data_IF_775674099290
#
_entry.id   IF_775674099290
#
_cell.length_a   1.000
_cell.length_b   1.000
_cell.length_c   1.000
_cell.angle_alpha   90.00
_cell.angle_beta   90.00
_cell.angle_gamma   90.00
#
_symmetry.space_group_name_H-M   'P 1'
#
loop_
_entity.id
_entity.type
_entity.pdbx_description
1 polymer ?
#
# COMPACT_ATOMS: atom_id res chain seq x y z
N UNK A 1 -12.01 -6.67 -8.73
CA UNK A 1 -10.70 -7.32 -7.97
C UNK A 1 -11.27 -8.14 -6.56
N UNK A 2 -10.69 -9.34 -6.21
CA UNK A 2 -10.89 -9.92 -5.50
C UNK A 2 -9.56 -9.96 -4.46
N UNK A 3 -10.05 -9.90 -2.67
CA UNK A 3 -8.57 -9.67 -2.06
C UNK A 3 -8.51 -11.10 -1.64
N UNK A 4 -7.38 -11.49 -1.55
CA UNK A 4 -6.70 -13.15 -1.80
C UNK A 4 -7.10 -13.67 -0.27
N UNK A 5 -6.91 -13.00 0.88
CA UNK A 5 -7.71 -13.38 2.10
C UNK A 5 -8.97 -13.14 2.46
N UNK A 6 -9.48 -12.71 1.56
CA UNK A 6 -11.04 -12.62 2.06
C UNK A 6 -11.86 -13.79 0.63
N UNK A 7 -11.01 -14.17 -0.03
CA UNK A 7 -11.89 -15.04 -1.08
C UNK A 7 -12.81 -15.82 -0.59
N UNK A 8 -12.27 -16.42 0.08
CA UNK A 8 -13.54 -17.63 0.82
C UNK A 8 -14.76 -17.29 1.59
N UNK A 9 -14.47 -16.02 2.43
CA UNK A 9 -15.62 -15.60 2.96
C UNK A 9 -16.67 -15.07 1.92
N UNK A 10 -16.05 -14.61 0.58
CA UNK A 10 -16.93 -14.85 -0.66
C UNK A 10 -17.39 -16.27 -1.12
N UNK A 11 -16.54 -16.83 -0.70
CA UNK A 11 -17.57 -18.35 -1.67
C UNK A 11 -16.69 -18.77 -2.47
N UNK A 12 -15.73 -18.21 -2.75
CA UNK A 12 -14.81 -18.97 -3.67
C UNK A 12 -13.24 -19.41 -3.07
N UNK A 13 -12.88 -20.35 -3.86
CA UNK A 13 -12.03 -20.92 -3.04
C UNK A 13 -10.91 -20.99 -4.43
N UNK A 14 -9.44 -20.43 -4.37
CA UNK A 14 -8.94 -20.29 -5.42
C UNK A 14 -7.87 -21.78 -5.38
N UNK A 15 -7.53 -22.19 -6.72
CA UNK A 15 -6.55 -22.38 -6.93
C UNK A 15 -5.20 -22.28 -6.49
N UNK A 16 -4.08 -22.95 -6.89
CA UNK A 16 -2.66 -22.07 -6.90
C UNK A 16 -2.48 -20.92 -8.21
N UNK A 17 -2.85 -21.34 -9.47
CA UNK A 17 -2.75 -20.43 -10.48
C UNK A 17 -3.49 -19.12 -10.22
N UNK A 18 -4.91 -19.58 -9.37
CA UNK A 18 -5.64 -17.69 -9.12
C UNK A 18 -4.54 -17.21 -7.92
N UNK A 19 -4.17 -17.82 -6.98
CA UNK A 19 -3.21 -17.49 -5.38
C UNK A 19 -2.34 -16.41 -6.27
N UNK A 20 -1.55 -17.11 -7.48
CA UNK A 20 -0.44 -16.88 -7.98
C UNK A 20 -0.36 -15.10 -8.84
N UNK A 21 -1.78 -14.86 -8.75
CA UNK A 21 -2.07 -13.38 -9.59
C UNK A 21 -1.63 -12.49 -8.70
N UNK A 22 -1.68 -12.38 -7.52
CA UNK A 22 -0.81 -11.42 -6.64
C UNK A 22 0.52 -11.10 -6.77
N UNK A 23 1.42 -12.55 -7.14
CA UNK A 23 2.61 -11.84 -7.72
C UNK A 23 2.49 -11.31 -9.04
N UNK A 24 1.73 -10.32 -9.64
CA UNK A 24 2.02 -9.37 -10.74
C UNK A 24 1.98 -8.25 -10.14
N UNK A 25 3.22 -7.74 -10.59
CA UNK A 25 3.61 -6.59 -9.84
C UNK A 25 2.93 -5.18 -10.72
N UNK A 26 3.16 -4.98 -12.02
CA UNK A 26 2.74 -3.89 -12.01
C UNK A 26 0.93 -3.56 -12.45
N UNK A 27 0.71 -2.50 -12.62
CA UNK A 27 -1.05 -1.94 -13.29
C UNK A 27 -0.46 -2.48 -14.95
N UNK A 28 0.54 -1.88 -15.61
CA UNK A 28 0.57 -2.73 -16.87
C UNK A 28 1.05 -4.34 -17.18
N UNK A 29 1.04 -5.35 -16.08
CA UNK A 29 0.85 -6.36 -15.75
C UNK A 29 -1.09 -6.92 -15.38
N UNK A 30 -1.13 -6.45 -14.81
CA UNK A 30 -2.56 -6.84 -14.01
C UNK A 30 -3.89 -6.65 -14.99
N UNK A 31 -3.34 -4.98 -15.55
CA UNK A 31 -4.35 -4.71 -16.33
C UNK A 31 -5.04 -5.69 -17.57
N UNK A 32 -4.13 -6.01 -18.11
CA UNK A 32 -4.35 -7.55 -19.56
C UNK A 32 -4.64 -8.56 -18.53
N UNK A 33 -3.86 -9.20 -17.79
CA UNK A 33 -4.48 -10.08 -16.89
C UNK A 33 -5.98 -10.02 -16.29
N UNK A 34 -6.48 -8.50 -16.25
CA UNK A 34 -8.24 -8.76 -15.53
C UNK A 34 -8.86 -8.52 -16.88
N UNK A 35 -8.23 -7.94 -17.62
CA UNK A 35 -9.54 -8.31 -19.53
C UNK A 35 -9.13 -9.44 -19.76
N UNK A 36 -8.11 -10.65 -19.20
CA UNK A 36 -8.55 -11.99 -20.20
C UNK A 36 -9.32 -12.68 -19.59
N UNK A 37 -9.33 -12.09 -18.09
CA UNK A 37 -10.77 -12.75 -17.33
C UNK A 37 -12.20 -12.57 -17.50
N UNK A 38 -12.10 -11.06 -18.42
CA UNK A 38 -13.23 -10.94 -18.97
C UNK A 38 -13.11 -9.68 -19.39
N UNK A 39 -13.57 -9.57 -20.32
CA UNK A 39 -13.78 -8.19 -21.48
C UNK A 39 -14.31 -7.13 -21.10
N UNK A 40 -15.32 -7.22 -20.05
CA UNK A 40 -16.29 -6.72 -20.09
C UNK A 40 -16.28 -4.93 -19.71
N UNK A 41 -16.81 -4.16 -19.84
CA UNK A 41 -16.19 -2.70 -19.60
C UNK A 41 -16.06 -2.95 -18.15
N UNK A 42 -14.75 -2.45 -17.57
CA UNK A 42 -14.55 -1.88 -16.11
C UNK A 42 -15.95 -1.12 -15.14
N UNK A 43 -16.64 -0.47 -15.95
CA UNK A 43 -18.02 -0.02 -15.30
C UNK A 43 -18.96 -0.88 -14.86
N UNK A 44 -18.54 -2.19 -15.49
CA UNK A 44 -20.00 -3.65 -15.15
C UNK A 44 -19.04 -4.76 -14.15
N UNK A 45 -19.99 -4.56 -13.64
CA UNK A 45 -19.63 -5.62 -12.01
C UNK A 45 -18.95 -6.93 -12.90
N UNK A 46 -18.02 -7.46 -12.97
CA UNK A 46 -17.89 -8.54 -12.65
C UNK A 46 -18.02 -10.13 -11.65
N UNK A 47 -18.62 -11.30 -11.67
CA UNK A 47 -18.51 -12.13 -11.24
C UNK A 47 -17.37 -12.19 -10.62
N UNK A 48 -17.49 -13.25 -8.89
CA UNK A 48 -16.13 -13.29 -8.64
C UNK A 48 -14.92 -13.95 -8.71
N UNK A 49 -15.61 -15.22 -9.84
CA UNK A 49 -14.33 -15.83 -10.30
C UNK A 49 -13.73 -15.33 -11.42
N UNK A 50 -14.54 -14.20 -12.16
CA UNK A 50 -13.66 -13.33 -13.04
C UNK A 50 -12.94 -11.65 -12.74
N UNK A 51 -12.82 -11.87 -11.49
CA UNK A 51 -12.20 -10.89 -11.02
C UNK A 51 -10.49 -11.32 -10.41
N UNK A 52 -10.00 -10.34 -11.23
CA UNK A 52 -8.44 -10.63 -10.39
C UNK A 52 -8.23 -10.72 -9.23
N UNK A 53 -7.35 -12.02 -9.06
CA UNK A 53 -7.02 -12.14 -7.61
C UNK A 53 -5.70 -10.85 -7.11
N UNK A 54 -6.24 -10.25 -6.78
CA UNK A 54 -5.18 -9.04 -5.60
C UNK A 54 -4.95 -9.26 -3.89
N UNK A 55 -4.55 -7.95 -3.57
CA UNK A 55 -4.35 -7.51 -1.68
C UNK A 55 -4.38 -6.13 -2.18
N UNK A 56 -4.56 -5.88 -0.87
CA UNK A 56 -4.61 -4.26 -0.40
C UNK A 56 -3.84 -3.40 -1.10
N UNK A 57 -2.80 -3.67 -2.00
CA UNK A 57 -1.41 -2.64 -2.53
C UNK A 57 -2.23 -2.82 -4.01
N UNK A 58 -3.04 -3.74 -4.68
CA UNK A 58 -2.99 -3.91 -5.93
C UNK A 58 -4.84 -2.98 -5.96
N UNK A 59 -5.41 -2.94 -5.27
CA UNK A 59 -6.52 -1.94 -4.95
C UNK A 59 -5.94 -0.88 -5.18
N UNK A 60 -5.32 -0.62 -4.40
CA UNK A 60 -4.85 0.95 -4.21
C UNK A 60 -3.87 1.47 -5.56
N UNK A 61 -2.92 0.98 -6.17
CA UNK A 61 -2.40 0.88 -7.26
C UNK A 61 -3.36 1.38 -8.53
N UNK A 62 -4.14 0.04 -8.08
CA UNK A 62 -5.37 0.30 -9.50
C UNK A 62 -6.20 1.89 -9.65
N UNK A 63 -6.43 2.19 -8.37
CA UNK A 63 -7.82 2.66 -8.36
C UNK A 63 -6.62 3.86 -8.50
N UNK A 64 -5.52 4.27 -8.13
CA UNK A 64 -4.72 5.32 -8.42
C UNK A 64 -4.18 5.77 -9.95
N UNK A 65 -4.33 4.51 -10.76
CA UNK A 65 -3.90 4.60 -11.81
C UNK A 65 -5.04 4.75 -12.87
N UNK A 66 -6.11 4.77 -12.38
CA UNK A 66 -7.65 4.73 -13.32
C UNK A 66 -7.55 6.28 -13.09
N UNK A 67 -7.34 6.95 -11.99
CA UNK A 67 -7.85 8.46 -11.60
C UNK A 67 -7.06 9.08 -12.27
N UNK A 68 -5.53 8.72 -12.30
CA UNK A 68 -4.39 9.53 -13.33
C UNK A 68 -4.77 9.69 -14.26
N UNK A 69 -5.43 8.53 -15.23
CA UNK A 69 -6.04 7.76 -16.68
C UNK A 69 -7.27 9.52 -16.80
N UNK A 70 -8.06 10.01 -15.76
CA UNK A 70 -8.98 10.36 -15.81
C UNK A 70 -8.59 12.07 -15.45
N UNK A 71 -7.34 12.28 -15.33
CA UNK A 71 -6.98 13.78 -15.28
C UNK A 71 -6.53 14.52 -13.27
N UNK A 72 -7.10 13.02 -12.84
CA UNK A 72 -7.46 13.38 -11.30
C UNK A 72 -5.85 13.03 -10.90
N UNK A 73 -5.17 13.42 -9.85
CA UNK A 73 -3.80 13.15 -9.41
C UNK A 73 -4.52 12.30 -8.36
N UNK A 74 -3.30 11.58 -8.24
CA UNK A 74 -3.50 10.06 -7.56
C UNK A 74 -2.57 9.57 -7.09
N UNK A 75 -2.39 8.60 -6.20
CA UNK A 75 -1.37 8.44 -5.28
C UNK A 75 -1.77 6.95 -4.29
N UNK A 76 -1.15 6.09 -4.38
CA UNK A 76 -0.56 5.12 -3.35
C UNK A 76 -0.07 5.50 -2.18
N UNK A 77 -0.35 4.48 -1.30
CA UNK A 77 0.28 4.96 0.17
C UNK A 77 0.00 3.97 1.00
N UNK A 78 1.09 3.13 2.07
CA UNK A 78 1.88 2.44 2.13
C UNK A 78 1.69 2.63 4.03
N UNK A 79 1.23 1.68 4.70
CA UNK A 79 1.02 2.10 6.07
C UNK A 79 -0.03 1.00 7.03
N UNK A 80 -1.14 1.51 7.82
CA UNK A 80 -1.98 0.80 8.47
C UNK A 80 -3.16 1.11 9.05
N UNK A 81 -4.10 0.43 8.87
CA UNK A 81 -5.44 0.62 9.41
C UNK A 81 -5.47 -0.24 10.69
N UNK A 82 -6.53 0.98 10.94
CA UNK A 82 -6.98 0.51 12.23
C UNK A 82 -8.23 0.31 12.36
N UNK A 83 -9.01 -0.44 11.43
CA UNK A 83 -10.41 -0.82 11.43
C UNK A 83 -10.75 -2.21 10.90
N UNK A 84 -9.50 -3.01 10.84
CA UNK A 84 -9.86 -4.26 10.72
C UNK A 84 -9.46 -5.07 11.70
N UNK A 85 -8.56 -4.90 12.95
CA UNK A 85 -8.76 -5.38 14.29
C UNK A 85 -8.52 -4.71 15.47
N UNK A 86 -9.45 -4.86 16.35
CA UNK A 86 -9.45 -3.96 17.62
C UNK A 86 -7.93 -3.65 18.51
N UNK A 87 -7.48 -2.58 18.97
CA UNK A 87 -6.17 -2.43 19.46
C UNK A 87 -5.26 -2.87 18.27
N UNK A 88 -5.27 -2.80 17.33
CA UNK A 88 -3.96 -3.19 16.48
C UNK A 88 -3.94 -2.24 14.98
N UNK A 89 -3.33 -1.99 14.79
CA UNK A 89 -2.68 -1.40 13.23
C UNK A 89 -2.41 -2.16 12.16
N UNK A 90 -2.87 -2.93 11.52
CA UNK A 90 -3.13 -3.32 10.46
C UNK A 90 -2.25 -3.46 9.11
N UNK A 91 -1.24 -3.69 8.62
CA UNK A 91 -0.80 -3.44 7.16
C UNK A 91 -1.39 -3.50 6.08
N UNK A 92 -1.77 -1.92 5.79
CA UNK A 92 -2.29 -1.93 4.67
C UNK A 92 -2.22 -0.64 3.79
N UNK A 93 -2.57 -0.64 2.65
CA UNK A 93 -2.79 0.19 1.27
C UNK A 93 -3.97 1.15 1.12
N UNK A 94 -3.82 2.53 1.31
CA UNK A 94 -5.04 2.95 0.36
C UNK A 94 -4.65 4.11 -0.88
N UNK A 95 -5.36 4.24 -0.83
CA UNK A 95 -4.96 5.75 -2.39
C UNK A 95 -5.99 6.94 -1.84
N UNK A 96 -4.43 8.04 -1.81
CA UNK A 96 -4.62 9.44 -2.10
C UNK A 96 -5.13 9.78 -3.37
N UNK A 97 -6.29 10.81 -3.13
CA UNK A 97 -6.69 11.58 -4.63
C UNK A 97 -6.81 12.72 -4.20
N UNK A 98 -6.83 14.25 -5.04
CA UNK A 98 -6.79 15.56 -5.20
C UNK A 98 -8.49 15.32 -4.87
N UNK A 99 -9.16 15.94 -3.81
CA UNK A 99 -10.60 16.50 -4.18
C UNK A 99 -10.38 17.64 -4.80
N UNK A 100 -10.51 18.18 -6.17
CA UNK A 100 -10.44 19.67 -6.57
C UNK A 100 -11.64 20.48 -5.28
N UNK A 101 -13.01 20.47 -5.43
CA UNK A 101 -13.60 20.84 -4.31
C UNK A 101 -13.15 21.41 -3.12
N UNK A 102 -12.59 20.27 -2.53
CA UNK A 102 -12.03 20.46 -1.38
C UNK A 102 -10.88 20.64 -1.20
N UNK A 103 -9.87 20.94 -2.46
CA UNK A 103 -8.81 21.62 -2.60
C UNK A 103 -7.79 20.86 -1.63
N UNK A 104 -8.30 19.23 -1.60
CA UNK A 104 -7.25 18.66 -0.51
C UNK A 104 -7.02 17.22 -1.09
N UNK A 105 -6.12 16.28 -0.22
CA UNK A 105 -5.99 15.00 -0.84
C UNK A 105 -6.96 14.16 0.73
N UNK A 106 -7.98 13.22 -0.06
CA UNK A 106 -8.49 12.44 0.09
C UNK A 106 -8.41 10.83 0.11
N UNK A 107 -8.30 10.99 1.15
CA UNK A 107 -8.07 8.98 1.19
C UNK A 107 -9.16 8.19 1.18
N UNK A 108 -8.98 7.02 -0.09
CA UNK A 108 -9.87 6.49 -0.10
C UNK A 108 -9.11 4.69 0.11
N UNK A 109 -9.93 3.99 0.86
CA UNK A 109 -9.86 2.49 0.74
C UNK A 109 -10.88 1.79 -0.35
N UNK A 110 -9.95 1.63 -1.45
CA UNK A 110 -11.02 0.96 -2.06
C UNK A 110 -10.92 -0.82 -2.32
N UNK A 111 -10.28 -1.31 -1.38
CA UNK A 111 -10.77 -2.61 -1.48
C UNK A 111 -11.63 -3.23 -0.61
N UNK A 112 -12.52 -1.74 0.56
CA UNK A 112 -13.74 -2.37 1.07
C UNK A 112 -15.07 -2.10 0.56
N UNK A 113 -15.28 -3.32 -0.18
CA UNK A 113 -16.85 -3.23 -0.75
C UNK A 113 -17.59 -3.78 0.37
N UNK A 114 -19.29 -3.68 -0.08
CA UNK A 114 -19.79 -2.93 0.86
C UNK A 114 -20.33 -4.48 2.50
N UNK A 115 -19.86 -5.76 1.13
CA UNK A 115 -19.78 -6.81 2.10
C UNK A 115 -18.48 -6.69 3.67
N UNK A 116 -17.21 -6.21 2.82
CA UNK A 116 -16.28 -6.16 3.81
C UNK A 116 -16.51 -5.09 4.49
N UNK A 117 -17.35 -3.82 4.31
CA UNK A 117 -17.30 -2.95 5.42
C UNK A 117 -18.74 -3.02 6.23
N UNK A 118 -19.61 -4.16 6.08
CA UNK A 118 -20.78 -4.94 7.32
C UNK A 118 -19.83 -5.87 7.80
N UNK A 119 -18.61 -6.38 7.41
CA UNK A 119 -18.56 -7.47 8.14
C UNK A 119 -17.17 -6.90 9.20
N UNK A 120 -16.59 -5.75 8.94
CA UNK A 120 -15.92 -4.97 9.81
C UNK A 120 -16.42 -4.61 10.45
N UNK A 121 -17.57 -3.52 10.56
CA UNK A 121 -18.80 -2.81 10.74
C UNK A 121 -18.35 -1.73 10.98
N UNK A 122 -17.51 -0.89 9.15
CA UNK A 122 -16.93 0.17 9.28
C UNK A 122 -18.53 1.30 9.40
N UNK A 123 -17.59 2.48 10.10
CA UNK A 123 -18.67 3.12 10.51
C UNK A 123 -18.43 4.98 10.17
N UNK A 124 -17.27 4.99 9.10
CA UNK A 124 -16.70 6.14 8.26
C UNK A 124 -16.80 5.67 6.94
N UNK A 125 -17.22 6.61 6.24
CA UNK A 125 -16.65 6.90 4.64
C UNK A 125 -15.43 6.22 3.89
N UNK A 126 -15.52 5.43 3.41
CA UNK A 126 -14.32 4.50 3.07
C UNK A 126 -13.97 5.39 1.72
N UNK A 127 -14.60 6.07 1.10
CA UNK A 127 -14.10 7.18 0.07
C UNK A 127 -13.21 8.17 0.78
N UNK A 128 -13.58 8.71 1.85
CA UNK A 128 -12.87 9.81 2.60
C UNK A 128 -12.87 9.20 3.50
N UNK A 129 -11.73 8.19 4.11
CA UNK A 129 -11.36 7.97 5.40
C UNK A 129 -10.70 8.33 6.30
N UNK A 130 -11.07 8.35 7.08
CA UNK A 130 -10.68 9.52 8.51
C UNK A 130 -8.79 9.51 8.97
N UNK A 131 -8.20 10.65 9.49
CA UNK A 131 -7.07 10.51 9.32
C UNK A 131 -6.27 9.61 10.56
N UNK A 132 -7.15 9.72 11.44
CA UNK A 132 -7.20 8.62 12.69
C UNK A 132 -7.40 7.31 12.95
N UNK A 133 -8.33 6.82 11.65
CA UNK A 133 -8.13 5.07 11.11
C UNK A 133 -7.35 5.10 10.39
N UNK A 134 -6.33 5.59 9.35
CA UNK A 134 -4.88 4.80 8.41
C UNK A 134 -3.78 5.84 8.86
N UNK A 135 -2.57 5.13 9.59
CA UNK A 135 -1.34 5.43 9.94
C UNK A 135 -0.64 5.09 8.74
N UNK A 136 0.17 6.65 8.25
CA UNK A 136 0.81 6.51 6.86
C UNK A 136 2.16 5.76 7.70
N UNK A 137 3.44 4.89 6.97
CA UNK A 137 4.18 4.14 7.73
C UNK A 137 5.15 4.91 8.23
N UNK A 138 5.59 6.12 7.64
CA UNK A 138 6.65 7.61 8.32
C UNK A 138 5.67 8.15 9.15
N UNK A 139 4.54 8.17 9.69
CA UNK A 139 3.65 8.40 10.57
C UNK A 139 3.80 7.12 11.85
N UNK A 140 3.81 5.97 11.48
CA UNK A 140 3.94 5.03 12.64
C UNK A 140 5.97 4.45 13.30
N UNK A 141 6.19 4.95 11.71
CA UNK A 141 8.00 4.80 12.10
C UNK A 141 8.23 6.28 13.52
N UNK A 142 7.70 7.47 13.17
CA UNK A 142 7.72 8.56 13.98
C UNK A 142 7.46 8.47 15.41
N UNK A 143 5.81 7.75 15.63
CA UNK A 143 5.14 7.51 16.47
C UNK A 143 6.54 6.61 17.71
N UNK A 144 6.46 5.57 16.61
CA UNK A 144 7.17 4.28 17.67
C UNK A 144 8.41 4.53 18.05
N UNK A 145 9.25 5.71 17.36
CA UNK A 145 10.40 6.22 17.32
C UNK A 145 10.44 7.38 18.84
N UNK A 146 9.75 7.56 18.85
CA UNK A 146 8.87 8.68 20.00
C UNK A 146 8.70 7.95 21.23
N UNK A 147 8.28 6.89 20.87
CA UNK A 147 7.73 6.14 22.14
C UNK A 147 6.34 6.48 22.71
N UNK A 148 5.52 6.83 21.38
CA UNK A 148 3.93 7.90 21.67
C UNK A 148 3.10 6.39 21.09
N UNK A 149 4.07 5.00 20.69
CA UNK A 149 2.90 3.66 19.97
C UNK A 149 3.90 2.77 20.23
N UNK A 150 3.24 1.99 20.65
CA UNK A 150 3.85 0.60 20.76
C UNK A 150 4.26 -0.17 19.33
N UNK A 151 5.17 -0.66 19.07
CA UNK A 151 5.38 -1.17 17.93
C UNK A 151 5.28 -2.55 17.76
N UNK A 152 4.51 -2.99 18.79
CA UNK A 152 4.41 -4.63 18.43
C UNK A 152 2.50 -4.52 18.17
N UNK A 153 2.49 -3.07 18.21
CA UNK A 153 0.35 -3.18 17.63
C UNK A 153 0.34 -2.90 16.42
N UNK A 154 1.93 -3.04 15.36
CA UNK A 154 1.96 -2.83 14.00
C UNK A 154 2.29 -3.79 13.26
N UNK A 155 1.48 -4.41 12.47
CA UNK A 155 1.82 -5.42 11.60
C UNK A 155 0.59 -6.45 10.87
N UNK A 156 0.90 -7.54 10.79
CA UNK A 156 0.10 -8.83 10.13
C UNK A 156 0.40 -9.86 10.49
N UNK A 157 -0.32 -10.75 10.50
CA UNK A 157 -0.21 -11.72 11.28
C UNK A 157 0.81 -12.29 12.36
N UNK A 158 1.34 -12.70 12.32
CA UNK A 158 2.90 -12.45 13.26
C UNK A 158 4.19 -11.73 13.44
N UNK A 159 3.89 -11.12 12.07
CA UNK A 159 5.02 -10.02 11.79
C UNK A 159 4.53 -8.50 12.04
N UNK A 160 5.50 -8.11 12.67
CA UNK A 160 5.11 -6.71 13.79
C UNK A 160 6.61 -6.60 14.37
N UNK A 161 6.29 -5.13 15.04
CA UNK A 161 7.75 -4.64 15.25
C UNK A 161 8.47 -3.25 14.37
N UNK A 162 9.13 -2.77 14.87
CA UNK A 162 9.93 -1.96 14.55
C UNK A 162 10.71 -2.29 13.12
N UNK A 163 11.31 -3.83 12.71
CA UNK A 163 11.76 -4.00 11.20
C UNK A 163 10.20 -3.75 10.79
N UNK A 164 9.03 -4.34 11.04
CA UNK A 164 8.14 -4.22 10.15
C UNK A 164 7.26 -2.87 9.49
N UNK A 165 7.62 -2.09 10.78
CA UNK A 165 7.64 -0.56 10.56
C UNK A 165 7.96 -0.43 9.30
N UNK A 166 9.56 0.04 9.19
CA UNK A 166 10.78 0.55 8.72
C UNK A 166 10.37 -0.41 7.39
N UNK A 167 9.37 -1.77 7.35
CA UNK A 167 9.33 -2.22 6.03
C UNK A 167 8.08 -1.26 5.60
N UNK A 168 7.09 -0.49 5.56
CA UNK A 168 6.01 0.10 5.08
C UNK A 168 6.24 1.54 5.13
N UNK A 169 7.47 1.96 5.99
CA UNK A 169 7.73 3.65 5.73
C UNK A 169 8.33 3.52 4.30
N UNK A 170 9.30 2.40 3.97
CA UNK A 170 10.27 2.21 2.73
C UNK A 170 9.12 2.07 1.93
N UNK A 171 8.10 1.10 2.26
CA UNK A 171 7.11 1.00 0.89
C UNK A 171 6.40 1.98 0.39
N UNK A 172 5.66 3.07 1.61
CA UNK A 172 5.45 4.17 1.36
C UNK A 172 6.03 5.22 0.55
N UNK A 173 7.48 5.38 0.83
CA UNK A 173 7.90 6.15 0.47
C UNK A 173 8.39 5.63 -1.43
N UNK A 174 8.58 4.58 -1.59
CA UNK A 174 8.26 3.87 -2.72
C UNK A 174 6.91 4.09 -3.84
N UNK A 175 5.88 3.66 -3.60
CA UNK A 175 4.60 4.41 -3.88
C UNK A 175 4.74 5.71 -4.11
N UNK A 176 4.94 6.71 -3.14
CA UNK A 176 5.69 7.92 -4.00
C UNK A 176 6.33 8.10 -5.05
N UNK A 177 7.21 7.53 -5.26
CA UNK A 177 8.36 7.58 -6.45
C UNK A 177 7.62 6.72 -7.58
N UNK A 178 6.36 5.92 -7.72
CA UNK A 178 5.49 5.60 -8.31
C UNK A 178 6.09 4.03 -8.71
N UNK A 179 6.61 3.38 -7.79
CA UNK A 179 7.46 2.16 -7.70
C UNK A 179 6.30 1.04 -7.10
N UNK A 180 6.02 0.00 -7.99
CA UNK A 180 4.72 -0.94 -7.48
C UNK A 180 5.53 -1.98 -7.25
N UNK A 181 6.23 -2.04 -6.01
CA UNK A 181 6.47 -3.28 -5.08
C UNK A 181 5.57 -4.06 -4.86
N UNK A 182 5.83 -5.47 -4.62
CA UNK A 182 4.87 -6.30 -4.15
C UNK A 182 5.02 -6.11 -2.46
N UNK A 183 4.04 -6.10 -1.56
CA UNK A 183 3.99 -6.13 0.03
C UNK A 183 4.85 -7.60 0.39
N UNK A 184 5.26 -8.50 0.27
CA UNK A 184 6.26 -9.08 0.40
C UNK A 184 7.56 -9.28 0.00
N UNK A 185 8.17 -7.96 -1.19
CA UNK A 185 9.90 -7.74 -1.20
C UNK A 185 10.53 -7.54 -0.67
N UNK A 186 11.53 -8.09 -0.35
CA UNK A 186 12.76 -7.39 0.69
C UNK A 186 14.02 -7.24 0.24
N UNK A 187 14.41 -6.20 0.30
CA UNK A 187 15.67 -6.13 -0.26
C UNK A 187 16.10 -4.02 0.72
N UNK A 188 18.00 -4.60 0.45
CA UNK A 188 18.04 -3.03 1.35
C UNK A 188 17.88 -2.95 2.67
N UNK A 189 17.46 -1.76 3.13
CA UNK A 189 16.57 -1.21 4.45
C UNK A 189 15.61 -2.22 4.67
N UNK A 190 14.71 -2.72 3.79
CA UNK A 190 13.72 -3.62 4.21
C UNK A 190 14.45 -4.77 5.07
N UNK A 191 15.05 -5.58 4.05
CA UNK A 191 15.39 -6.67 4.71
C UNK A 191 16.67 -6.87 5.64
N UNK A 192 17.45 -5.51 5.92
CA UNK A 192 18.49 -5.62 7.06
C UNK A 192 18.15 -6.20 8.12
N UNK A 193 18.61 -6.50 8.93
CA UNK A 193 18.32 -6.91 10.61
C UNK A 193 18.44 -5.74 10.90
N UNK A 194 17.83 -5.67 12.32
CA UNK A 194 17.71 -4.81 13.10
C UNK A 194 18.66 -4.41 14.56
N UNK A 195 20.19 -5.19 14.43
CA UNK A 195 20.78 -5.35 14.81
C UNK A 195 22.18 -5.10 14.27
N UNK A 196 21.94 -4.45 12.57
CA UNK A 196 22.86 -4.12 11.81
C UNK A 196 22.75 -3.01 11.15
N UNK A 197 21.59 -2.12 11.40
CA UNK A 197 21.52 -0.71 11.82
C UNK A 197 22.68 0.18 12.07
N UNK A 198 23.08 1.26 11.17
CA UNK A 198 23.61 2.09 11.84
C UNK A 198 22.84 2.86 11.66
N UNK A 199 23.69 4.04 12.46
CA UNK A 199 23.27 5.28 12.88
C UNK A 199 22.80 6.00 11.68
N UNK A 200 23.60 5.94 10.43
CA UNK A 200 23.24 6.01 9.06
C UNK A 200 22.09 6.07 8.65
N UNK A 201 21.91 4.89 8.67
CA UNK A 201 20.58 3.84 8.57
C UNK A 201 19.66 4.43 9.30
N UNK A 202 19.72 4.74 10.87
CA UNK A 202 18.55 5.21 11.64
C UNK A 202 18.18 6.74 11.04
N UNK A 203 19.35 7.58 11.05
CA UNK A 203 19.13 9.28 10.34
C UNK A 203 18.37 9.22 8.63
N UNK A 204 18.66 8.50 8.13
CA UNK A 204 18.11 8.22 7.14
C UNK A 204 16.59 7.55 7.03
N UNK A 205 16.38 6.93 7.61
CA UNK A 205 14.68 6.30 8.37
C UNK A 205 14.03 7.61 8.38
N UNK A 206 14.99 8.32 9.75
CA UNK A 206 14.00 9.27 9.80
C UNK A 206 13.83 10.30 9.34
N UNK A 207 14.71 10.85 8.59
CA UNK A 207 14.56 11.87 7.62
C UNK A 207 13.35 11.08 6.85
N UNK A 208 13.68 10.19 6.06
CA UNK A 208 12.82 9.31 5.17
C UNK A 208 11.23 9.56 5.54
N UNK A 209 10.76 9.54 6.79
CA UNK A 209 9.87 9.75 7.37
C UNK A 209 9.07 10.89 7.44
N UNK A 210 9.82 12.01 7.35
CA UNK A 210 9.46 12.96 7.60
C UNK A 210 9.06 13.66 6.30
N UNK A 211 9.87 13.14 5.27
CA UNK A 211 9.49 13.37 3.91
C UNK A 211 8.30 12.21 3.42
N UNK A 212 7.91 11.75 3.78
CA UNK A 212 6.56 10.83 3.62
C UNK A 212 5.33 11.45 4.06
N UNK A 213 5.55 12.49 5.08
CA UNK A 213 4.42 13.04 5.94
C UNK A 213 3.72 14.26 5.05
N UNK A 214 4.73 14.99 4.88
CA UNK A 214 4.54 16.35 3.82
C UNK A 214 4.88 15.64 1.94
N UNK A 215 4.53 15.10 1.91
CA UNK A 215 5.42 14.53 0.14
C UNK A 215 5.03 15.61 -0.71
N UNK A 216 4.16 16.68 -0.51
CA UNK A 216 4.05 17.21 -2.16
C UNK A 216 5.03 18.45 -2.08
N UNK A 217 5.35 19.00 -0.72
CA UNK A 217 6.55 20.08 -0.37
C UNK A 217 7.90 18.82 -0.82
N UNK A 218 8.08 18.12 -0.23
CA UNK A 218 8.97 17.25 -0.82
C UNK A 218 9.31 16.48 -1.95
N UNK A 219 8.40 16.94 -2.88
CA UNK A 219 8.44 15.96 -3.92
C UNK A 219 9.99 15.90 -4.48
N UNK A 220 10.45 17.34 -4.57
CA UNK A 220 11.67 16.90 -5.64
C UNK A 220 12.82 16.18 -4.72
N UNK A 221 12.85 16.13 -3.38
CA UNK A 221 13.82 15.29 -2.15
C UNK A 221 13.52 13.79 -2.53
N UNK A 222 12.39 13.77 -2.47
CA UNK A 222 11.93 12.12 -2.39
C UNK A 222 12.28 11.76 -3.67
N UNK A 223 12.44 12.58 -4.64
CA UNK A 223 13.07 11.81 -6.20
C UNK A 223 14.34 11.85 -5.93
N UNK A 224 14.73 12.85 -5.60
CA UNK A 224 16.53 12.76 -5.58
C UNK A 224 16.99 12.17 -4.44
N UNK A 225 16.26 11.52 -3.54
CA UNK A 225 16.86 10.51 -2.81
C UNK A 225 16.67 9.01 -3.14
N UNK A 226 15.91 8.54 -3.61
CA UNK A 226 15.49 7.21 -4.52
C UNK A 226 16.27 6.93 -5.66
N UNK A 227 16.91 8.34 -6.40
CA UNK A 227 18.20 8.11 -7.06
C UNK A 227 19.66 8.11 -6.84
N UNK A 228 19.72 8.53 -5.47
CA UNK A 228 20.82 8.58 -4.69
C UNK A 228 21.30 7.51 -4.03
N UNK A 229 20.03 6.81 -3.16
CA UNK A 229 20.35 6.00 -1.81
C UNK A 229 20.08 4.29 -2.56
N UNK A 230 20.79 3.86 -2.98
CA UNK A 230 21.29 2.10 -2.91
C UNK A 230 20.02 1.47 -2.74
N UNK A 231 20.66 1.36 -1.05
CA UNK A 231 19.84 0.67 -0.12
C UNK A 231 18.43 0.73 -0.21
N UNK A 232 17.53 2.19 -0.89
CA UNK A 232 16.20 2.43 -1.07
C UNK A 232 15.98 1.75 -2.32
N UNK A 233 17.11 1.36 -3.39
CA UNK A 233 16.62 1.30 -4.90
C UNK A 233 16.58 -0.47 -4.89
N UNK A 234 15.17 -0.57 -5.44
CA UNK A 234 14.77 -1.87 -6.45
C UNK A 234 15.54 -2.03 -6.97
N UNK A 235 15.91 -3.96 -7.15
CA UNK A 235 16.71 -4.84 -8.13
C UNK A 235 16.02 -4.41 -9.27
N UNK A 236 17.41 -3.89 -10.03
CA UNK A 236 16.98 -3.54 -11.67
C UNK A 236 16.36 -4.75 -12.16
N UNK A 237 16.47 -6.34 -12.20
CA UNK A 237 15.81 -7.51 -12.48
C UNK A 237 14.42 -7.61 -12.38
N UNK A 238 14.06 -6.63 -11.63
CA UNK A 238 12.27 -6.01 -11.05
C UNK A 238 11.71 -5.55 -12.14
N UNK A 239 12.17 -4.52 -12.76
CA UNK A 239 11.61 -3.81 -13.85
C UNK A 239 11.75 -4.67 -15.08
N UNK A 240 10.64 -5.05 -16.12
CA UNK A 240 10.46 -5.47 -17.22
C UNK A 240 11.40 -5.02 -18.25
N UNK A 241 12.38 -5.76 -18.92
CA UNK A 241 13.06 -5.00 -19.56
C UNK A 241 12.62 -4.09 -20.80
N UNK A 242 12.44 -3.08 -20.67
CA UNK A 242 12.31 -2.31 -21.74
C UNK A 242 12.21 -2.97 -23.16
#
# INVERSE_FOLDING_TARGET
>A
MIHVFWAERYGIKLNGARQSEVNLRSFKEKFPALLHLSNAPLTEPRPLEKRLVGNCRDFSDFLAALLKQKGIPARARCGFGKYFLPNHYEDHWVTEYWNTAEKRWSMVDAQLDEFQQKELKITFDTLNVPSYQFITGGKAWLLCRAGQANPDQFGIFKMRGMGFIRGDLIRDFLALNRIEILPWDAFGLIAKADNQLSEADLALLDHLAGLTLTPDAAFAEIRQLYAQEKELQVPASWFPIV
#
